data_IF_125346446251
#
_entry.id   IF_125346446251
#
_cell.length_a   1.000
_cell.length_b   1.000
_cell.length_c   1.000
_cell.angle_alpha   90.00
_cell.angle_beta   90.00
_cell.angle_gamma   90.00
#
_symmetry.space_group_name_H-M   'P 1'
#
loop_
_entity.id
_entity.type
_entity.pdbx_description
1 polymer ?
#
# COMPACT_ATOMS: atom_id res chain seq x y z
N UNK A 1 -6.88 9.60 -27.86
CA UNK A 1 -8.45 8.63 -27.65
C UNK A 1 -7.98 7.55 -26.70
N UNK A 2 -8.46 7.28 -25.46
CA UNK A 2 -8.19 6.20 -24.61
C UNK A 2 -8.69 5.12 -25.10
N UNK A 3 -7.92 4.17 -25.32
CA UNK A 3 -8.72 2.90 -25.48
C UNK A 3 -9.39 1.89 -24.83
N UNK A 4 -10.86 1.87 -25.24
CA UNK A 4 -11.79 1.34 -24.63
C UNK A 4 -11.58 0.44 -23.79
N UNK A 5 -10.72 -0.54 -24.47
CA UNK A 5 -10.59 -1.63 -23.62
C UNK A 5 -9.13 -2.11 -22.77
N UNK A 6 -8.80 -1.04 -22.43
CA UNK A 6 -7.74 -0.91 -21.37
C UNK A 6 -8.12 -1.23 -20.58
N UNK A 7 -7.31 -1.71 -19.15
CA UNK A 7 -7.60 -2.29 -17.96
C UNK A 7 -8.13 -1.56 -17.12
N UNK A 8 -9.02 -1.07 -16.20
CA UNK A 8 -9.43 -0.01 -15.48
C UNK A 8 -8.91 -0.25 -14.28
N UNK A 9 -8.74 0.75 -13.65
CA UNK A 9 -8.42 0.07 -11.60
C UNK A 9 -10.07 0.15 -11.38
N UNK A 10 -9.32 -1.27 -10.26
CA UNK A 10 -11.05 -1.97 -9.23
C UNK A 10 -10.78 -1.08 -8.11
N UNK A 11 -12.13 -0.78 -7.98
CA UNK A 11 -12.18 -0.49 -6.61
C UNK A 11 -11.84 -1.63 -5.21
N UNK A 12 -11.51 -1.27 -4.54
CA UNK A 12 -11.36 -2.90 -3.70
C UNK A 12 -11.49 -1.76 -2.21
N UNK A 13 -11.99 -3.00 -1.40
CA UNK A 13 -12.29 -2.26 0.47
C UNK A 13 -12.28 -3.65 0.99
N UNK A 14 -10.75 -3.15 1.81
CA UNK A 14 -10.46 -4.41 2.88
C UNK A 14 -11.15 -4.31 4.44
N UNK A 15 -11.69 -4.81 5.35
CA UNK A 15 -11.77 -4.56 6.00
C UNK A 15 -11.14 -5.54 7.26
N UNK A 16 -10.41 -6.54 7.11
CA UNK A 16 -9.55 -7.34 7.54
C UNK A 16 -8.27 -7.23 6.91
N UNK A 17 -7.03 -7.54 7.45
CA UNK A 17 -5.56 -8.22 6.89
C UNK A 17 -5.66 -9.07 6.00
N UNK A 18 -6.83 -10.46 6.60
CA UNK A 18 -7.09 -11.53 6.16
C UNK A 18 -7.71 -11.45 4.86
N UNK A 19 -8.56 -10.26 4.68
CA UNK A 19 -9.01 -9.86 3.34
C UNK A 19 -8.00 -9.23 2.32
N UNK A 20 -7.20 -8.55 2.85
CA UNK A 20 -6.28 -8.23 1.91
C UNK A 20 -4.79 -9.25 1.24
N UNK A 21 -4.60 -10.32 2.26
CA UNK A 21 -3.89 -11.52 2.06
C UNK A 21 -4.42 -11.91 0.61
N UNK A 22 -5.61 -12.34 1.44
CA UNK A 22 -6.05 -13.45 0.05
C UNK A 22 -6.83 -12.87 -1.14
N UNK A 23 -7.08 -11.57 -0.91
CA UNK A 23 -7.03 -10.57 -2.85
C UNK A 23 -5.30 -10.74 -3.16
N UNK A 24 -4.15 -10.62 -2.29
CA UNK A 24 -2.79 -10.15 -3.14
C UNK A 24 -2.63 -12.08 -3.49
N UNK A 25 -2.87 -13.24 -2.55
CA UNK A 25 -2.84 -14.71 -3.28
C UNK A 25 -3.52 -14.87 -4.54
N UNK A 26 -4.61 -14.26 -4.34
CA UNK A 26 -5.83 -14.70 -5.46
C UNK A 26 -4.96 -13.59 -6.85
N UNK A 27 -4.37 -12.46 -6.56
CA UNK A 27 -3.65 -11.74 -7.43
C UNK A 27 -2.12 -12.66 -8.10
N UNK A 28 -1.78 -13.02 -7.11
CA UNK A 28 -0.09 -14.02 -7.61
C UNK A 28 -0.54 -15.32 -8.28
N UNK A 29 -1.38 -16.30 -8.00
CA UNK A 29 -2.07 -16.86 -8.91
C UNK A 29 -2.36 -16.55 -10.22
N UNK A 30 -3.51 -15.44 -10.02
CA UNK A 30 -3.26 -15.15 -11.48
C UNK A 30 -2.32 -14.40 -12.49
N UNK A 31 -1.66 -13.66 -12.03
CA UNK A 31 0.02 -13.83 -12.22
C UNK A 31 0.12 -14.80 -13.08
N UNK A 32 0.77 -15.80 -12.43
CA UNK A 32 1.21 -17.22 -12.68
C UNK A 32 0.44 -17.68 -13.62
N UNK A 33 -0.81 -17.86 -14.20
CA UNK A 33 -1.86 -18.39 -14.88
C UNK A 33 -1.65 -17.24 -16.21
N UNK A 34 -0.68 -16.19 -16.39
CA UNK A 34 -0.68 -15.02 -17.30
C UNK A 34 -2.34 -14.49 -17.42
N UNK A 35 -3.06 -14.30 -16.22
CA UNK A 35 -3.96 -13.43 -16.75
C UNK A 35 -4.50 -12.79 -15.65
N UNK A 36 -3.28 -11.55 -15.86
CA UNK A 36 -3.44 -10.60 -14.83
C UNK A 36 -2.58 -9.13 -15.84
N UNK A 37 -4.13 -8.07 -15.87
CA UNK A 37 -3.68 -7.13 -16.56
C UNK A 37 -3.41 -5.81 -15.68
N UNK A 38 -2.91 -5.09 -16.16
CA UNK A 38 -2.46 -3.76 -15.21
C UNK A 38 -2.97 -2.21 -15.54
N UNK A 39 -3.87 -1.90 -14.68
CA UNK A 39 -4.26 -0.08 -14.98
C UNK A 39 -3.50 0.97 -14.61
N UNK A 40 -1.84 0.34 -14.05
CA UNK A 40 -0.92 1.38 -13.67
C UNK A 40 0.41 0.52 -14.68
N UNK A 41 1.45 1.14 -14.51
CA UNK A 41 2.78 0.63 -14.56
C UNK A 41 3.40 0.09 -13.89
N UNK A 42 3.49 -0.54 -12.61
CA UNK A 42 3.68 -1.25 -11.51
C UNK A 42 3.51 -2.72 -11.60
N UNK A 43 4.75 -3.60 -12.11
CA UNK A 43 4.08 -5.33 -11.53
C UNK A 43 3.60 -5.54 -10.74
N UNK A 44 2.69 -6.81 -10.36
CA UNK A 44 2.49 -7.27 -9.16
C UNK A 44 3.48 -7.44 -8.04
N UNK A 45 4.70 -7.90 -8.23
CA UNK A 45 6.18 -7.96 -7.76
C UNK A 45 6.69 -6.28 -7.04
N UNK A 46 6.35 -5.66 -7.90
CA UNK A 46 6.69 -4.33 -7.44
C UNK A 46 6.04 -3.83 -6.73
N UNK A 47 4.94 -3.96 -6.70
CA UNK A 47 3.18 -3.32 -5.76
C UNK A 47 3.24 -4.41 -4.20
N UNK A 48 3.64 -5.50 -4.15
CA UNK A 48 3.44 -5.95 -3.37
C UNK A 48 5.39 -5.96 -2.43
N UNK A 49 6.03 -5.87 -3.42
CA UNK A 49 7.36 -5.11 -2.62
C UNK A 49 7.62 -3.58 -2.42
N UNK A 50 6.36 -2.90 -2.62
CA UNK A 50 6.07 -1.72 -2.20
C UNK A 50 5.03 -1.68 -0.62
N UNK A 51 4.11 -2.72 -0.48
CA UNK A 51 3.47 -2.51 0.48
C UNK A 51 3.98 -3.69 1.44
N UNK A 52 5.26 -4.14 1.22
CA UNK A 52 5.68 -4.82 2.32
C UNK A 52 7.05 -3.60 3.15
N UNK A 53 7.51 -3.25 2.13
CA UNK A 53 8.50 -1.87 2.75
C UNK A 53 7.60 -0.93 3.33
N UNK A 54 6.40 -0.31 2.91
CA UNK A 54 5.49 0.36 4.15
C UNK A 54 5.23 -0.23 5.18
N UNK A 55 4.83 -1.09 5.40
CA UNK A 55 4.30 -1.62 6.51
C UNK A 55 5.81 -2.47 7.49
N UNK A 56 6.82 -3.00 6.94
CA UNK A 56 8.08 -2.93 7.53
C UNK A 56 8.52 -1.48 8.21
N UNK A 57 8.42 -0.74 7.18
CA UNK A 57 8.53 0.81 7.73
C UNK A 57 7.81 1.30 9.50
N UNK A 58 6.42 1.48 8.89
CA UNK A 58 5.99 1.08 10.65
C UNK A 58 6.17 0.61 11.72
N UNK A 59 6.58 -0.73 11.08
CA UNK A 59 7.16 -1.37 12.90
C UNK A 59 8.46 -1.19 12.86
N UNK A 60 9.77 -1.25 12.07
CA UNK A 60 10.81 -0.79 12.27
C UNK A 60 11.78 0.57 12.22
N UNK A 61 10.56 1.64 11.89
CA UNK A 61 11.33 2.75 11.62
C UNK A 61 11.09 3.42 10.22
N UNK A 62 10.69 4.66 10.35
CA UNK A 62 10.72 5.44 8.40
C UNK A 62 12.28 6.30 8.42
N UNK A 63 12.90 5.97 7.30
CA UNK A 63 13.73 6.64 6.87
C UNK A 63 13.74 8.25 6.85
N UNK A 64 14.54 9.13 7.42
CA UNK A 64 14.38 10.42 6.99
C UNK A 64 13.30 11.13 5.74
N UNK A 65 13.94 10.12 4.55
CA UNK A 65 13.28 11.21 3.28
C UNK A 65 12.06 10.86 2.85
N UNK A 66 11.65 10.05 3.99
CA UNK A 66 9.94 9.97 3.66
C UNK A 66 9.21 10.81 4.41
N UNK A 67 9.70 11.81 5.94
CA UNK A 67 9.17 12.92 6.25
C UNK A 67 8.58 13.84 5.52
N UNK A 68 7.87 14.29 5.73
CA UNK A 68 6.79 15.60 4.91
C UNK A 68 7.16 16.94 5.64
N UNK A 69 6.87 17.61 5.15
CA UNK A 69 7.06 19.05 5.55
C UNK A 69 6.22 19.68 6.28
N UNK A 70 5.81 20.07 7.29
CA UNK A 70 5.74 20.71 8.59
C UNK A 70 4.09 20.70 7.92
N UNK A 71 4.27 21.92 6.87
CA UNK A 71 2.83 22.62 6.58
C UNK A 71 1.86 21.19 5.63
N UNK A 72 2.23 20.15 5.10
CA UNK A 72 2.18 18.51 4.64
C UNK A 72 1.40 18.10 5.48
N UNK A 73 2.64 17.82 6.58
CA UNK A 73 1.90 17.38 7.55
C UNK A 73 0.87 17.89 8.82
N UNK A 74 0.38 18.96 8.78
CA UNK A 74 -0.91 19.44 9.35
C UNK A 74 -1.93 19.16 8.48
N UNK A 75 -1.82 19.72 7.26
CA UNK A 75 -3.08 19.43 6.04
C UNK A 75 -3.46 17.31 6.41
N UNK A 76 -2.12 16.99 6.56
CA UNK A 76 -2.93 15.32 6.70
C UNK A 76 -2.91 14.63 7.39
N UNK A 77 -2.99 15.06 8.47
CA UNK A 77 -3.45 14.87 10.30
C UNK A 77 -4.65 15.53 10.34
N UNK A 78 -5.24 16.47 9.32
CA UNK A 78 -6.74 17.16 9.69
C UNK A 78 -7.66 16.09 8.94
N UNK A 79 -6.88 15.41 7.62
CA UNK A 79 -7.66 15.15 6.51
C UNK A 79 -7.63 13.17 7.20
N UNK A 80 -6.72 13.00 8.28
CA UNK A 80 -6.69 11.25 8.85
C UNK A 80 -8.22 10.51 8.64
N UNK A 81 -8.84 11.14 9.22
CA UNK A 81 -10.56 10.73 9.45
C UNK A 81 -10.97 10.43 8.33
N UNK A 82 -10.76 10.78 7.26
CA UNK A 82 -11.42 10.68 6.21
C UNK A 82 -10.39 9.49 4.92
N UNK A 83 -9.09 10.00 5.15
CA UNK A 83 -8.42 9.20 4.40
C UNK A 83 -8.61 7.24 5.10
N UNK A 84 -8.43 7.21 6.15
CA UNK A 84 -8.61 6.19 7.08
C UNK A 84 -10.35 5.48 6.75
N UNK A 85 -11.29 6.10 6.56
CA UNK A 85 -12.34 5.68 6.33
C UNK A 85 -12.72 5.70 5.00
N UNK A 86 -12.46 6.29 4.04
CA UNK A 86 -12.69 6.24 2.78
C UNK A 86 -11.57 6.35 1.82
N UNK A 87 -10.46 5.93 2.33
CA UNK A 87 -9.18 5.69 1.56
C UNK A 87 -8.40 6.46 0.80
N UNK A 88 -7.59 6.23 0.34
CA UNK A 88 -6.37 6.99 -0.49
C UNK A 88 -6.74 7.53 -1.67
N UNK A 89 -6.09 8.84 -1.87
CA UNK A 89 -6.13 9.57 -2.99
C UNK A 89 -4.90 8.92 -4.50
N UNK A 90 -4.66 7.99 -5.49
CA UNK A 90 -4.28 7.90 -6.67
C UNK A 90 -3.08 9.43 -6.69
N UNK A 91 -2.09 9.21 -6.78
CA UNK A 91 -1.27 10.01 -7.36
C UNK A 91 -0.52 10.91 -6.20
N UNK A 92 -0.76 10.80 -4.94
CA UNK A 92 0.18 11.50 -4.38
C UNK A 92 1.56 10.83 -4.33
N UNK A 93 2.80 11.82 -4.28
CA UNK A 93 3.75 11.77 -4.57
C UNK A 93 4.57 12.01 -3.02
N UNK A 94 5.63 11.43 -2.07
CA UNK A 94 5.86 11.39 -1.08
C UNK A 94 7.13 11.83 -1.54
N UNK A 95 7.14 13.40 -0.40
CA UNK A 95 8.38 14.19 -0.67
C UNK A 95 9.23 14.24 -2.10
N UNK A 96 10.74 14.45 -1.85
CA UNK A 96 11.25 14.50 -3.57
C UNK A 96 12.29 13.22 -3.74
N UNK A 97 11.45 11.69 -3.43
CA UNK A 97 12.04 11.02 -3.38
C UNK A 97 11.83 10.53 -5.11
N UNK A 98 12.95 10.16 -5.35
CA UNK A 98 13.40 9.04 -6.86
C UNK A 98 11.69 8.21 -6.98
N UNK A 99 11.02 8.52 -8.35
CA UNK A 99 9.91 7.92 -8.34
C UNK A 99 8.53 7.81 -7.57
N UNK A 100 8.65 8.98 -6.80
CA UNK A 100 7.66 9.42 -5.60
C UNK A 100 7.33 9.04 -4.47
N UNK A 101 8.16 7.58 -4.28
CA UNK A 101 8.39 6.79 -3.00
C UNK A 101 9.07 5.71 -2.92
N UNK A 102 9.41 5.26 -1.89
CA UNK A 102 9.98 4.24 -1.41
C UNK A 102 9.78 2.59 -1.99
N UNK A 103 10.77 1.62 -1.98
CA UNK A 103 10.30 0.23 -1.91
C UNK A 103 9.68 -0.11 -3.32
N UNK A 104 10.61 0.31 -4.81
CA UNK A 104 10.37 0.57 -5.88
C UNK A 104 10.61 -0.42 -6.61
N UNK A 105 11.62 -1.67 -5.91
CA UNK A 105 12.96 -2.79 -6.44
C UNK A 105 11.14 -3.58 -6.81
N UNK A 106 12.16 -3.80 -8.26
CA UNK A 106 11.57 -5.28 -8.36
C UNK A 106 11.75 -6.47 -8.08
N UNK A 107 10.33 -7.39 -7.67
CA UNK A 107 10.94 -8.22 -6.76
C UNK A 107 10.12 -9.93 -7.71
N UNK A 108 10.09 -10.96 -7.33
CA UNK A 108 9.39 -12.05 -7.43
C UNK A 108 7.87 -11.69 -6.60
N UNK A 109 6.82 -11.75 -7.55
CA UNK A 109 5.62 -11.17 -6.85
C UNK A 109 5.37 -12.44 -5.37
N UNK A 110 5.60 -13.43 -4.91
CA UNK A 110 6.05 -14.33 -4.13
C UNK A 110 6.23 -13.57 -3.06
N UNK A 111 7.97 -13.43 -3.00
CA UNK A 111 8.87 -13.08 -2.42
C UNK A 111 7.79 -11.59 -1.66
N UNK A 112 7.38 -10.84 -2.48
CA UNK A 112 6.60 -9.38 -2.25
C UNK A 112 5.80 -10.00 -1.27
N UNK A 113 4.88 -10.91 -1.42
CA UNK A 113 3.75 -11.79 -1.08
C UNK A 113 3.98 -12.56 0.77
N UNK A 114 5.19 -12.74 0.68
CA UNK A 114 5.69 -13.63 1.85
C UNK A 114 6.21 -12.74 2.85
N UNK A 115 7.03 -10.92 2.00
CA UNK A 115 7.26 -10.30 3.25
C UNK A 115 6.30 -9.28 3.53
N UNK A 116 5.27 -9.45 2.93
CA UNK A 116 3.82 -8.42 3.30
C UNK A 116 3.29 -9.20 4.04
N UNK A 117 2.98 -10.20 3.93
CA UNK A 117 2.38 -11.21 4.87
C UNK A 117 2.82 -11.49 6.15
N UNK A 118 4.10 -11.49 6.21
CA UNK A 118 5.02 -11.54 7.50
C UNK A 118 4.96 -9.69 8.21
N UNK A 119 4.87 -9.06 7.89
CA UNK A 119 4.65 -7.50 8.03
C UNK A 119 3.34 -7.60 8.42
N UNK A 120 1.98 -7.38 7.93
CA UNK A 120 1.11 -7.64 8.37
C UNK A 120 0.64 -8.47 9.39
N UNK A 121 1.22 -9.82 9.86
CA UNK A 121 0.99 -10.51 11.02
C UNK A 121 1.49 -9.94 12.01
N UNK A 122 2.86 -9.12 11.77
CA UNK A 122 3.69 -8.42 13.26
C UNK A 122 2.44 -7.40 13.28
N UNK A 123 1.89 -6.63 12.36
CA UNK A 123 0.76 -5.22 12.63
C UNK A 123 -0.03 -6.00 13.40
N UNK A 124 -0.81 -7.05 12.89
CA UNK A 124 -1.94 -7.60 13.53
C UNK A 124 -1.53 -7.97 15.21
N UNK A 125 -0.61 -8.09 15.41
CA UNK A 125 -0.20 -8.83 16.78
C UNK A 125 0.17 -7.96 17.48
N UNK A 126 0.82 -6.78 17.29
CA UNK A 126 1.04 -5.57 18.00
C UNK A 126 0.89 -4.03 17.18
N UNK A 127 0.58 -3.16 18.10
CA UNK A 127 0.69 -1.86 17.58
C UNK A 127 2.79 -1.34 17.67
N UNK A 128 2.74 -0.61 15.98
CA UNK A 128 3.78 0.16 16.14
C UNK A 128 3.78 0.71 16.98
N UNK A 129 5.47 1.36 17.74
CA UNK A 129 5.19 2.19 18.96
C UNK A 129 5.85 3.62 18.60
N UNK A 130 5.83 3.60 17.15
CA UNK A 130 6.42 5.18 16.67
C UNK A 130 5.02 5.75 16.22
N UNK A 131 5.76 6.98 15.65
CA UNK A 131 4.71 7.93 14.69
C UNK A 131 5.01 8.16 13.81
N UNK A 132 3.71 7.86 12.80
CA UNK A 132 3.87 8.09 11.34
C UNK A 132 3.97 9.32 10.91
N UNK A 133 5.00 9.36 10.25
CA UNK A 133 6.03 10.63 9.77
C UNK A 133 5.06 11.61 8.91
N UNK A 134 3.38 11.20 8.47
CA UNK A 134 2.40 11.94 7.80
C UNK A 134 1.35 12.34 8.87
N UNK A 135 0.98 11.44 9.77
CA UNK A 135 -0.40 11.54 10.36
C UNK A 135 -0.59 11.75 12.10
N UNK A 136 1.08 11.34 12.38
CA UNK A 136 1.50 11.61 13.93
C UNK A 136 1.34 10.02 14.45
N UNK A 137 0.88 10.10 16.03
CA UNK A 137 0.56 9.23 16.70
C UNK A 137 -1.16 8.63 15.95
N UNK A 138 -0.85 7.18 15.70
CA UNK A 138 -1.99 6.61 15.31
C UNK A 138 -2.28 4.99 16.40
N UNK A 139 -3.35 4.48 16.44
CA UNK A 139 -4.28 3.55 17.78
C UNK A 139 -4.24 2.54 16.63
N UNK A 140 -3.48 0.94 17.13
CA UNK A 140 -2.92 0.00 16.30
C UNK A 140 -4.44 0.07 15.47
N UNK A 141 -5.79 -0.10 15.67
CA UNK A 141 -6.84 0.11 14.53
C UNK A 141 -6.64 1.26 13.44
N UNK A 142 -6.47 1.94 13.78
CA UNK A 142 -6.03 2.84 13.24
C UNK A 142 -4.35 2.79 11.71
N UNK A 143 -3.67 1.94 13.11
CA UNK A 143 -2.41 1.70 12.05
C UNK A 143 -3.00 0.69 10.52
N UNK A 144 -3.70 -0.22 11.54
CA UNK A 144 -4.13 -1.56 10.67
C UNK A 144 -5.06 -0.80 9.52
N UNK A 145 -6.02 0.09 9.48
CA UNK A 145 -6.87 0.82 8.15
C UNK A 145 -5.42 1.32 7.40
N UNK A 146 -4.42 2.11 8.03
CA UNK A 146 -3.99 2.98 7.31
C UNK A 146 -2.82 1.68 6.05
N UNK A 147 -2.72 0.68 6.63
CA UNK A 147 -2.18 -0.20 5.68
C UNK A 147 -3.11 -0.85 4.63
N UNK A 148 -4.48 -1.15 5.00
CA UNK A 148 -5.65 -1.61 4.65
C UNK A 148 -5.88 -0.72 3.36
N UNK A 149 -5.85 1.04 3.69
CA UNK A 149 -6.50 1.76 2.75
C UNK A 149 -5.14 1.76 1.87
N UNK A 150 -3.37 1.70 1.87
CA UNK A 150 -2.94 1.79 1.38
C UNK A 150 -2.55 -0.01 0.18
N UNK A 151 -3.14 -0.86 0.71
CA UNK A 151 -3.44 -1.93 0.17
C UNK A 151 -4.40 -1.79 -1.15
N UNK A 152 -5.06 -1.23 -0.82
CA UNK A 152 -6.42 -0.90 -1.99
C UNK A 152 -6.39 0.09 -2.74
N UNK A 153 -5.83 1.11 -2.59
CA UNK A 153 -4.73 1.74 -3.51
C UNK A 153 -3.91 1.35 -4.59
N UNK A 154 -3.09 0.02 -4.14
CA UNK A 154 -2.31 -0.19 -5.21
C UNK A 154 -2.59 -1.62 -5.89
N UNK A 155 -2.93 -2.04 -4.87
CA UNK A 155 -3.84 -3.97 -5.52
C UNK A 155 -5.17 -3.67 -6.53
N UNK A 156 -5.54 -2.39 -6.29
CA UNK A 156 -6.83 -2.06 -7.43
C UNK A 156 -6.07 -1.70 -8.65
N UNK A 157 -5.10 -1.39 -9.22
CA UNK A 157 -4.08 -1.20 -10.30
C UNK A 157 -4.23 -2.91 -10.98
N UNK A 158 -4.14 -3.70 -10.15
CA UNK A 158 -3.67 -5.17 -10.75
C UNK A 158 -5.11 -6.01 -11.16
N UNK A 159 -5.28 -6.11 -12.37
CA UNK A 159 -6.91 -6.31 -12.85
C UNK A 159 -7.02 -7.97 -13.73
N UNK A 160 -7.33 -8.90 -12.54
CA UNK A 160 -7.09 -10.38 -13.03
C UNK A 160 -8.41 -10.20 -14.69
N UNK A 161 -7.79 -11.01 -15.53
CA UNK A 161 -8.59 -11.12 -16.71
C UNK A 161 -9.27 -12.76 -16.73
#
# INVERSE_FOLDING_TARGET
>A
MADPDAPRRRTLRFETIDDALAEAERLVAADREGRLARAGNWSLGKTLGHLATWTEFALNGYPREVHAPLPVRVILRMMRGRILNKGMVPGVKVGRLPGGTVGLDEVPPEVGLARWRTALHRLKASAPTIDNPAFGRLTHEEWVKLNLRHAELHLGNQVPT
#
